data_IF_792837136489
#
_entry.id   IF_792837136489
#
_cell.length_a   1.000
_cell.length_b   1.000
_cell.length_c   1.000
_cell.angle_alpha   90.00
_cell.angle_beta   90.00
_cell.angle_gamma   90.00
#
_symmetry.space_group_name_H-M   'P 1'
#
loop_
_entity.id
_entity.type
_entity.pdbx_description
1 polymer ?
#
# COMPACT_ATOMS: atom_id res chain seq x y z
N UNK A 1 9.45 15.76 -4.48
CA UNK A 1 8.41 15.45 -3.95
C UNK A 1 8.14 14.42 -4.29
N UNK A 2 8.21 12.76 -3.69
CA UNK A 2 7.65 11.52 -4.36
C UNK A 2 6.20 11.55 -3.93
N UNK A 3 5.43 11.93 -4.67
CA UNK A 3 3.89 11.98 -4.06
C UNK A 3 3.12 10.15 -3.74
N UNK A 4 3.70 9.54 -4.46
CA UNK A 4 3.72 7.78 -3.50
C UNK A 4 4.04 7.91 -2.36
N UNK A 5 4.98 8.51 -1.95
CA UNK A 5 5.86 8.35 -0.67
C UNK A 5 4.56 9.05 0.07
N UNK A 6 4.36 10.38 -0.16
CA UNK A 6 3.28 11.27 0.30
C UNK A 6 1.96 10.47 1.10
N UNK A 7 1.41 9.97 -0.60
CA UNK A 7 0.18 9.18 -0.50
C UNK A 7 0.26 7.94 0.41
N UNK A 8 1.35 7.25 0.44
CA UNK A 8 1.29 6.10 1.48
C UNK A 8 1.43 6.61 2.92
N UNK A 9 2.36 7.58 3.11
CA UNK A 9 1.92 8.16 4.79
C UNK A 9 0.65 8.35 4.83
N UNK A 10 -0.17 8.94 4.24
CA UNK A 10 -1.70 9.83 4.39
C UNK A 10 -2.54 8.36 4.65
N UNK A 11 -2.46 7.25 3.71
CA UNK A 11 -2.69 6.15 4.21
C UNK A 11 -2.57 5.77 5.76
N UNK A 12 -1.14 5.83 5.98
CA UNK A 12 -0.75 4.93 6.95
C UNK A 12 -1.47 5.99 8.47
N UNK A 13 -1.43 7.29 8.56
CA UNK A 13 -2.09 7.79 9.08
C UNK A 13 -3.57 8.00 9.74
N UNK A 14 -4.18 7.97 8.09
CA UNK A 14 -5.65 6.66 8.40
C UNK A 14 -5.76 5.73 8.73
N UNK A 15 -4.89 4.98 9.33
CA UNK A 15 -4.40 3.78 9.90
C UNK A 15 -4.70 2.36 8.71
N UNK A 16 -4.25 2.87 7.74
CA UNK A 16 -3.59 1.79 6.76
C UNK A 16 -2.42 1.27 6.82
N UNK A 17 -2.13 -0.21 6.96
CA UNK A 17 -1.40 -0.96 7.15
C UNK A 17 -0.60 -1.10 5.96
N UNK A 18 0.60 -1.13 5.32
CA UNK A 18 1.44 -1.79 3.81
C UNK A 18 1.20 -3.09 3.83
N UNK A 19 0.59 -3.97 4.37
CA UNK A 19 -0.41 -5.11 4.00
C UNK A 19 -0.89 -5.09 3.15
N UNK A 20 -1.86 -4.06 3.95
CA UNK A 20 -3.47 -3.76 3.45
C UNK A 20 -3.69 -3.45 1.78
N UNK A 21 -2.31 -2.52 2.12
CA UNK A 21 -2.25 -1.59 0.91
C UNK A 21 -1.09 -2.44 0.03
N UNK A 22 -0.81 -3.15 0.08
CA UNK A 22 0.00 -4.16 -0.89
C UNK A 22 -0.94 -5.22 -1.14
N UNK A 23 -2.02 -5.94 -0.19
CA UNK A 23 -3.14 -6.85 -0.74
C UNK A 23 -3.82 -5.69 -2.21
N UNK A 24 -4.52 -4.50 -1.38
CA UNK A 24 -5.42 -4.02 -2.70
C UNK A 24 -4.69 -3.34 -3.74
N UNK A 25 -3.05 -3.24 -4.10
CA UNK A 25 -2.33 -3.25 -4.92
C UNK A 25 -2.23 -4.34 -6.07
N UNK A 26 -2.23 -5.14 -4.75
CA UNK A 26 -1.85 -6.87 -5.49
C UNK A 26 -0.37 -7.02 -5.77
N UNK A 27 0.18 -6.34 -5.17
CA UNK A 27 1.93 -6.30 -5.09
C UNK A 27 2.35 -7.00 -3.71
N UNK A 28 3.66 -7.31 -3.61
CA UNK A 28 4.26 -7.42 -2.27
C UNK A 28 4.59 -6.81 -1.29
N UNK A 29 4.40 -6.50 -0.38
CA UNK A 29 4.80 -5.81 0.97
C UNK A 29 5.87 -5.44 0.74
N UNK A 30 6.78 -6.07 0.48
CA UNK A 30 8.63 -5.30 -0.03
C UNK A 30 8.55 -4.40 -0.58
N UNK A 31 7.46 -4.38 -1.87
CA UNK A 31 7.38 -3.36 -3.18
C UNK A 31 7.16 -2.51 -2.60
N UNK A 32 5.74 -1.99 -1.73
CA UNK A 32 5.20 -1.40 -1.17
C UNK A 32 6.77 -0.53 -0.12
N UNK A 33 7.46 -1.46 0.79
CA UNK A 33 8.79 -0.90 1.65
C UNK A 33 9.27 -0.46 0.81
N UNK A 34 9.68 -0.65 -0.53
CA UNK A 34 10.67 0.09 -1.46
C UNK A 34 10.35 1.43 -1.79
N UNK A 35 8.90 1.64 -2.27
CA UNK A 35 8.20 3.32 -2.59
C UNK A 35 8.20 3.60 -1.39
N UNK A 36 8.48 3.41 -0.27
CA UNK A 36 8.08 4.33 0.71
C UNK A 36 9.57 4.77 1.35
N UNK A 37 10.45 3.89 1.24
CA UNK A 37 12.14 4.17 0.93
C UNK A 37 12.92 5.01 -0.24
N UNK A 38 12.01 5.19 -0.90
CA UNK A 38 12.23 6.09 -1.96
C UNK A 38 12.93 5.34 -3.25
N UNK A 39 13.59 3.91 -2.82
CA UNK A 39 15.09 3.64 -3.36
C UNK A 39 14.27 3.15 -5.00
N UNK A 40 13.37 3.18 -5.27
CA UNK A 40 12.66 2.53 -6.59
C UNK A 40 11.85 3.10 -6.98
N UNK A 41 11.41 4.13 -7.81
CA UNK A 41 10.46 4.88 -8.61
C UNK A 41 9.69 3.32 -9.34
N UNK A 42 8.61 3.17 -8.93
CA UNK A 42 7.24 2.20 -9.48
C UNK A 42 7.54 2.48 -11.07
N UNK A 43 8.03 1.67 -11.67
CA UNK A 43 8.10 1.73 -13.35
C UNK A 43 6.56 1.97 -13.69
N UNK A 44 5.27 2.11 -12.94
CA UNK A 44 4.09 2.45 -12.94
C UNK A 44 3.40 3.27 -11.87
N UNK A 45 4.41 4.39 -12.01
CA UNK A 45 3.98 5.58 -10.88
C UNK A 45 2.81 5.91 -10.97
N UNK A 46 1.75 6.49 -11.85
CA UNK A 46 0.49 7.11 -12.16
C UNK A 46 -0.51 5.60 -11.62
N UNK A 47 -0.28 4.32 -11.84
CA UNK A 47 -1.14 3.86 -11.76
C UNK A 47 -1.11 3.13 -10.32
N UNK A 48 -0.51 3.16 -9.84
CA UNK A 48 -0.15 3.51 -8.40
C UNK A 48 -0.61 4.27 -7.60
N UNK A 49 -0.28 5.65 -8.35
CA UNK A 49 -0.68 7.06 -7.92
C UNK A 49 -2.41 6.66 -7.84
N UNK A 50 -2.53 6.12 -8.63
CA UNK A 50 -4.14 6.14 -8.93
C UNK A 50 -4.90 5.55 -7.90
N UNK A 51 -4.38 4.10 -8.04
CA UNK A 51 -4.73 2.89 -7.09
C UNK A 51 -4.94 3.69 -5.88
N UNK A 52 -3.93 4.28 -5.65
CA UNK A 52 -3.74 4.68 -3.59
C UNK A 52 -4.72 6.28 -3.53
N UNK A 53 -4.89 6.88 -4.58
CA UNK A 53 -6.02 7.60 -4.47
C UNK A 53 -7.20 7.41 -4.39
N UNK A 54 -7.40 6.60 -4.91
CA UNK A 54 -9.01 5.47 -4.77
C UNK A 54 -8.99 4.72 -3.08
N UNK A 55 -7.83 4.37 -2.83
CA UNK A 55 -7.84 3.83 -1.11
C UNK A 55 -7.73 4.88 -0.35
N UNK A 56 -7.54 6.09 -0.48
CA UNK A 56 -7.49 7.40 0.30
C UNK A 56 -8.90 7.16 0.33
N UNK A 57 -9.59 7.40 -0.83
CA UNK A 57 -11.44 7.89 -0.75
C UNK A 57 -11.99 6.87 -0.44
N UNK A 58 -11.81 5.53 -0.14
CA UNK A 58 -12.41 4.58 0.33
C UNK A 58 -12.10 4.44 2.09
N UNK A 59 -12.99 4.60 2.35
CA UNK A 59 -13.49 4.40 4.24
C UNK A 59 -12.97 3.37 5.27
N UNK A 60 -13.34 2.43 4.09
CA UNK A 60 -13.11 0.57 4.63
C UNK A 60 -11.73 0.48 4.51
N UNK A 61 -10.79 -0.47 5.48
CA UNK A 61 -9.54 -0.43 5.36
C UNK A 61 -10.49 -2.25 5.46
N UNK A 62 -9.96 -3.22 4.21
CA UNK A 62 -10.30 -4.20 4.53
C UNK A 62 -9.41 -5.36 5.40
N UNK A 63 -10.04 -5.86 6.35
CA UNK A 63 -9.80 -6.29 7.43
C UNK A 63 -9.49 -7.94 7.42
N UNK A 64 -8.52 -7.82 6.19
CA UNK A 64 -8.47 -9.35 5.78
C UNK A 64 -7.49 -10.50 7.14
N UNK A 65 -8.74 -10.80 7.60
CA UNK A 65 -8.26 -12.32 8.23
C UNK A 65 -6.93 -12.83 7.57
N UNK A 66 -5.89 -12.58 8.37
CA UNK A 66 -4.76 -13.53 7.66
C UNK A 66 -5.05 -14.72 8.51
N UNK A 67 -5.37 -15.80 7.52
CA UNK A 67 -5.72 -17.18 8.24
C UNK A 67 -3.90 -17.45 8.36
N UNK A 68 -4.25 -17.57 10.02
CA UNK A 68 -3.04 -18.26 10.68
C UNK A 68 -2.90 -19.80 9.93
N UNK A 69 -2.51 -19.92 8.55
CA UNK A 69 -1.60 -20.74 8.18
C UNK A 69 -0.29 -21.18 8.94
N UNK A 70 -0.65 -21.35 10.39
CA UNK A 70 0.48 -22.20 10.92
C UNK A 70 0.07 -23.72 10.34
N UNK A 71 0.54 -23.96 9.33
CA UNK A 71 0.45 -25.11 9.05
C UNK A 71 1.87 -26.71 9.64
N UNK A 72 2.06 -27.59 9.92
CA UNK A 72 2.67 -28.18 11.20
C UNK A 72 3.75 -28.57 10.54
#
# INVERSE_FOLDING_TARGET
>A
MNEIHDTLLALKEKGWTMAAIADELGVSNMTVFTWRNETRNAENGRSVLFKLDSLLARKRIPKHKRRGLRAP
#
